data_IF_956604169071
#
_entry.id   IF_956604169071
#
_cell.length_a   1.000
_cell.length_b   1.000
_cell.length_c   1.000
_cell.angle_alpha   90.00
_cell.angle_beta   90.00
_cell.angle_gamma   90.00
#
_symmetry.space_group_name_H-M   'P 1'
#
loop_
_entity.id
_entity.type
_entity.pdbx_description
1 polymer ?
#
# COMPACT_ATOMS: atom_id res chain seq x y z
N UNK A 1 5.30 25.41 4.05
CA UNK A 1 4.55 24.19 2.49
C UNK A 1 3.72 23.55 3.04
N UNK A 2 2.61 23.97 2.40
CA UNK A 2 0.85 23.19 2.61
C UNK A 2 1.02 21.45 2.08
N UNK A 3 0.74 20.98 2.68
CA UNK A 3 0.39 19.68 2.64
C UNK A 3 -0.15 19.07 1.58
N UNK A 4 -0.06 18.23 0.43
CA UNK A 4 -0.87 18.36 -0.44
C UNK A 4 -1.71 16.99 -0.07
N UNK A 5 -2.90 17.16 -0.81
CA UNK A 5 -4.45 16.81 -0.62
C UNK A 5 -4.37 15.02 -0.48
N UNK A 6 -5.68 14.47 0.02
CA UNK A 6 -5.51 13.32 0.70
C UNK A 6 -4.85 12.11 -0.20
N UNK A 7 -3.95 11.55 0.05
CA UNK A 7 -2.77 10.43 -0.02
C UNK A 7 -4.01 9.61 1.36
N UNK A 8 -4.32 8.24 1.02
CA UNK A 8 -5.06 7.82 2.05
C UNK A 8 -3.50 7.74 3.42
N UNK A 9 -4.30 8.10 4.46
CA UNK A 9 -3.45 8.06 5.92
C UNK A 9 -2.82 7.47 6.33
N UNK A 10 -1.14 7.24 5.65
CA UNK A 10 -0.12 6.24 6.21
C UNK A 10 -0.69 5.35 7.17
N UNK A 11 -1.41 5.41 8.06
CA UNK A 11 -2.05 4.18 8.53
C UNK A 11 -3.22 2.92 7.54
N UNK A 12 -3.79 3.77 6.44
CA UNK A 12 -4.70 3.00 6.09
C UNK A 12 -4.04 1.82 4.68
N UNK A 13 -2.96 2.74 4.39
CA UNK A 13 -2.08 1.89 3.57
C UNK A 13 -1.22 0.63 4.21
N UNK A 14 -0.63 1.00 5.61
CA UNK A 14 -0.11 0.24 6.62
C UNK A 14 -0.82 -1.17 6.74
N UNK A 15 -2.15 -0.32 7.31
CA UNK A 15 -3.35 -1.27 7.93
C UNK A 15 -3.36 -2.38 6.30
N UNK A 16 -3.49 -2.25 5.26
CA UNK A 16 -3.60 -2.75 3.79
C UNK A 16 -2.04 -3.82 3.95
N UNK A 17 -1.00 -3.31 3.63
CA UNK A 17 0.16 -4.02 4.16
C UNK A 17 0.27 -4.73 5.29
N UNK A 18 -0.57 -4.83 6.59
CA UNK A 18 -0.14 -6.08 7.50
C UNK A 18 -0.94 -6.71 7.32
N UNK A 19 -1.99 -6.67 6.41
CA UNK A 19 -2.91 -7.77 5.89
C UNK A 19 -2.11 -8.86 4.37
N UNK A 20 -0.88 -8.40 4.12
CA UNK A 20 -0.67 -8.57 2.66
C UNK A 20 0.95 -8.87 3.31
N UNK A 21 1.39 -8.75 3.32
CA UNK A 21 3.09 -9.20 4.20
C UNK A 21 3.33 -9.40 5.47
N UNK A 22 3.63 -10.93 5.24
CA UNK A 22 3.94 -11.39 6.58
C UNK A 22 4.85 -10.61 7.17
N UNK A 23 4.69 -10.69 8.49
CA UNK A 23 5.73 -9.58 9.84
C UNK A 23 5.44 -8.33 9.98
N UNK A 24 4.67 -7.82 9.02
CA UNK A 24 4.49 -6.00 8.84
C UNK A 24 4.12 -5.90 10.87
N UNK A 25 4.76 -4.97 11.17
CA UNK A 25 4.16 -4.72 12.22
C UNK A 25 4.44 -3.02 12.40
N UNK A 26 4.30 -1.97 12.52
CA UNK A 26 3.82 -0.64 12.78
C UNK A 26 3.21 0.07 13.88
N UNK A 27 3.96 1.37 14.13
CA UNK A 27 3.04 2.12 15.46
C UNK A 27 2.45 3.49 15.03
N UNK A 28 1.06 4.03 15.50
CA UNK A 28 0.23 4.96 15.15
C UNK A 28 0.96 5.66 16.48
N UNK A 29 0.99 6.81 15.65
CA UNK A 29 1.03 7.86 16.64
C UNK A 29 0.28 9.04 16.97
N UNK A 30 -0.58 9.37 18.62
CA UNK A 30 -1.94 10.00 17.98
C UNK A 30 -1.00 11.26 18.35
N UNK A 31 -2.19 12.62 17.86
CA UNK A 31 -1.76 13.88 18.16
C UNK A 31 -0.91 14.22 19.76
N UNK A 32 -1.35 13.71 20.50
CA UNK A 32 -1.19 13.72 21.96
C UNK A 32 -0.05 12.96 22.54
N UNK A 33 0.83 12.31 21.07
CA UNK A 33 2.01 11.98 21.68
C UNK A 33 2.06 10.27 22.12
N UNK A 34 0.61 9.71 22.36
CA UNK A 34 0.27 8.55 22.65
C UNK A 34 0.65 7.76 21.40
N UNK A 35 0.66 6.63 21.67
CA UNK A 35 1.18 5.25 20.63
C UNK A 35 0.99 4.39 20.51
N UNK A 36 0.26 3.41 19.26
CA UNK A 36 -0.51 2.19 19.76
C UNK A 36 0.63 1.44 18.92
N UNK A 37 1.03 0.17 18.88
CA UNK A 37 1.58 -0.64 18.50
C UNK A 37 0.88 -2.03 18.14
N UNK A 38 0.64 -1.93 16.60
CA UNK A 38 0.16 -2.81 15.30
C UNK A 38 0.94 -3.94 15.30
N UNK A 39 0.82 -5.36 15.50
CA UNK A 39 1.31 -6.47 14.70
C UNK A 39 0.40 -7.96 15.32
N UNK A 40 0.53 -8.34 14.06
CA UNK A 40 -0.10 -10.30 14.56
C UNK A 40 0.63 -11.13 15.04
N UNK A 41 2.08 -10.60 15.37
CA UNK A 41 3.50 -11.33 15.84
C UNK A 41 3.78 -11.28 16.84
N UNK A 42 3.39 -10.06 17.43
CA UNK A 42 3.93 -9.67 19.18
C UNK A 42 2.62 -9.91 20.16
N UNK A 43 3.16 -11.07 20.99
CA UNK A 43 2.08 -10.47 22.20
C UNK A 43 2.05 -8.91 22.68
N UNK A 44 2.92 -8.32 23.34
CA UNK A 44 3.03 -7.15 23.27
C UNK A 44 2.53 -6.16 22.43
N UNK A 45 1.50 -6.16 21.50
CA UNK A 45 0.91 -5.94 20.36
C UNK A 45 -0.67 -4.81 21.64
N UNK A 46 -0.39 -3.40 21.29
CA UNK A 46 -1.94 -3.10 21.70
C UNK A 46 -3.02 -3.44 20.76
N UNK A 47 -2.61 -3.53 19.49
CA UNK A 47 -3.71 -4.32 18.56
C UNK A 47 -3.00 -5.05 17.21
N UNK A 48 -4.18 -6.25 16.80
CA UNK A 48 -4.00 -7.04 15.68
C UNK A 48 -3.85 -6.03 14.70
N UNK A 49 -3.98 -6.32 12.98
CA UNK A 49 -3.79 -6.10 12.37
C UNK A 49 -5.50 -6.14 12.21
N UNK A 50 -6.26 -7.24 12.07
CA UNK A 50 -8.16 -7.22 11.75
C UNK A 50 -8.84 -6.18 12.55
N UNK A 51 -8.42 -5.87 14.08
CA UNK A 51 -8.76 -5.18 14.74
C UNK A 51 -8.82 -3.67 14.04
N UNK A 52 -7.75 -3.55 13.75
CA UNK A 52 -7.14 -1.60 13.47
C UNK A 52 -8.14 -1.92 12.35
N UNK A 53 -8.26 -2.78 11.37
CA UNK A 53 -8.99 -2.80 9.70
C UNK A 53 -10.55 -2.93 10.44
N UNK A 54 -10.86 -3.34 11.12
CA UNK A 54 -12.31 -3.35 11.62
C UNK A 54 -12.60 -1.62 12.21
N UNK A 55 -11.74 -1.46 13.14
CA UNK A 55 -11.81 -0.04 13.28
C UNK A 55 -11.94 1.41 12.21
N UNK A 56 -11.33 1.11 11.06
CA UNK A 56 -10.55 2.13 10.42
C UNK A 56 -12.26 2.04 9.55
N UNK A 57 -12.85 0.74 9.26
CA UNK A 57 -13.66 0.39 8.22
C UNK A 57 -15.68 0.44 8.81
N UNK A 58 -15.02 0.89 10.02
CA UNK A 58 -16.74 0.64 11.14
C UNK A 58 -16.96 2.20 10.62
N UNK A 59 -18.24 2.71 10.20
CA UNK A 59 -18.60 4.03 10.29
C UNK A 59 -20.13 3.78 11.33
N UNK A 60 -19.64 4.61 12.35
CA UNK A 60 -20.54 5.22 13.08
C UNK A 60 -21.10 4.31 14.10
N UNK A 61 -21.02 3.31 14.33
CA UNK A 61 -21.80 2.38 15.25
C UNK A 61 -21.52 1.56 16.52
N UNK A 62 -20.24 1.66 17.28
CA UNK A 62 -19.77 1.14 18.41
C UNK A 62 -18.88 1.98 19.20
N UNK A 63 -18.20 1.45 20.51
CA UNK A 63 -16.96 2.18 21.39
C UNK A 63 -16.02 2.47 20.13
N UNK A 64 -15.82 3.71 20.27
CA UNK A 64 -15.10 3.57 19.03
C UNK A 64 -13.62 3.34 19.65
N UNK A 65 -12.66 2.81 19.11
CA UNK A 65 -11.45 3.64 18.37
C UNK A 65 -11.11 4.74 17.73
N UNK A 66 -11.34 5.69 18.04
CA UNK A 66 -10.89 7.01 17.58
C UNK A 66 -9.53 6.72 16.61
N UNK A 67 -8.84 6.13 15.94
CA UNK A 67 -7.54 6.36 15.36
C UNK A 67 -7.97 7.79 14.71
N UNK A 68 -7.28 8.82 15.78
CA UNK A 68 -6.84 10.12 15.11
C UNK A 68 -5.31 9.45 14.97
N UNK A 69 -4.50 9.40 14.03
CA UNK A 69 -3.16 9.64 13.27
C UNK A 69 -2.82 10.78 13.13
N UNK A 70 -1.46 11.44 13.97
CA UNK A 70 -0.59 12.22 13.63
C UNK A 70 -0.01 11.73 12.30
N UNK A 71 0.66 10.20 12.74
CA UNK A 71 1.85 9.88 11.96
C UNK A 71 1.49 8.20 11.98
N UNK A 72 1.66 7.23 11.49
CA UNK A 72 2.29 5.79 11.30
C UNK A 72 3.94 5.71 10.51
N UNK A 73 4.08 4.42 11.64
CA UNK A 73 5.70 4.52 11.52
C UNK A 73 5.82 2.95 11.01
N UNK A 74 7.11 2.16 9.89
CA UNK A 74 6.90 0.51 10.06
C UNK A 74 8.01 0.78 10.76
N UNK A 75 7.60 -0.81 11.61
CA UNK A 75 8.90 -1.11 12.72
C UNK A 75 9.59 -2.14 11.91
N UNK A 76 8.84 -3.42 11.70
CA UNK A 76 9.39 -4.34 10.78
C UNK A 76 8.22 -5.06 10.02
N UNK A 77 9.20 -6.03 9.16
CA UNK A 77 8.53 -6.91 8.23
C UNK A 77 8.49 -6.32 6.51
N UNK A 78 8.82 -4.86 6.52
CA UNK A 78 9.35 -4.52 5.13
C UNK A 78 10.20 -3.71 5.77
N UNK A 79 10.58 -2.89 4.75
CA UNK A 79 11.84 -1.28 4.51
C UNK A 79 10.65 -0.53 3.36
N UNK A 80 10.36 0.94 3.65
CA UNK A 80 9.97 1.54 2.56
C UNK A 80 11.19 1.80 1.86
N UNK A 81 11.31 1.60 0.69
CA UNK A 81 12.60 2.01 -0.28
C UNK A 81 12.27 2.88 -0.96
N UNK A 82 11.20 3.94 -1.53
CA UNK A 82 10.84 5.51 -1.83
C UNK A 82 9.49 5.42 -2.26
N UNK A 83 8.99 6.94 -2.73
CA UNK A 83 7.97 7.10 -2.97
C UNK A 83 7.32 5.95 -3.57
N UNK A 84 6.70 5.24 -1.71
CA UNK A 84 5.65 4.59 -1.39
C UNK A 84 5.64 3.13 -1.76
N UNK A 85 7.11 2.63 -2.46
CA UNK A 85 7.56 1.24 -2.25
C UNK A 85 8.13 0.82 -0.98
N UNK A 86 7.93 -0.68 -0.92
CA UNK A 86 7.73 -1.59 0.47
C UNK A 86 8.78 -2.62 -0.24
N UNK A 87 9.64 -2.79 0.36
CA UNK A 87 10.37 -4.08 0.15
C UNK A 87 10.26 -5.34 1.49
N UNK A 88 10.02 -6.38 1.42
CA UNK A 88 9.71 -7.52 2.58
C UNK A 88 10.88 -7.67 3.06
N UNK A 89 11.41 -7.45 4.15
CA UNK A 89 12.96 -7.67 4.80
C UNK A 89 13.30 -8.83 4.73
N UNK A 90 12.56 -10.22 4.49
CA UNK A 90 12.77 -11.54 4.30
C UNK A 90 14.26 -11.66 3.21
N UNK A 91 15.07 -12.28 3.70
CA UNK A 91 16.14 -12.53 2.77
C UNK A 91 16.19 -13.12 1.50
N UNK A 92 14.89 -13.83 1.34
CA UNK A 92 14.57 -14.16 -0.09
C UNK A 92 13.18 -13.43 -1.01
N UNK A 93 13.34 -11.96 -0.27
CA UNK A 93 12.40 -11.34 -1.11
C UNK A 93 12.94 -10.07 -1.57
N UNK A 94 14.12 -10.25 -2.21
CA UNK A 94 15.15 -9.31 -2.57
C UNK A 94 14.42 -8.80 -4.40
N UNK A 95 14.26 -9.89 -4.85
CA UNK A 95 13.11 -9.65 -5.83
C UNK A 95 11.80 -9.41 -5.95
N UNK A 96 11.12 -8.83 -4.64
CA UNK A 96 9.50 -8.54 -4.39
C UNK A 96 10.08 -6.78 -4.39
N UNK A 97 9.01 -6.12 -4.79
CA UNK A 97 8.48 -4.85 -4.39
C UNK A 97 7.08 -4.78 -4.30
N UNK A 98 6.41 -4.07 -2.97
CA UNK A 98 5.04 -3.66 -2.66
C UNK A 98 4.47 -2.33 -2.69
N UNK A 99 3.20 -1.93 -3.05
CA UNK A 99 2.62 -0.60 -2.93
C UNK A 99 1.54 -0.77 -2.64
N UNK A 100 0.63 0.31 -2.20
CA UNK A 100 -0.80 0.31 -2.39
C UNK A 100 -1.26 1.48 -3.28
N UNK A 101 -2.21 1.71 -4.00
CA UNK A 101 -3.25 2.17 -4.87
C UNK A 101 -4.93 1.62 -4.28
N UNK A 102 -5.36 2.83 -4.41
CA UNK A 102 -6.84 3.06 -4.38
C UNK A 102 -7.75 2.59 -4.93
N UNK A 103 -7.00 2.26 -6.84
CA UNK A 103 -7.63 1.72 -8.08
C UNK A 103 -8.38 0.50 -7.95
N UNK A 104 -9.66 0.15 -7.79
CA UNK A 104 -10.31 -1.29 -8.07
C UNK A 104 -9.05 -2.27 -8.64
N UNK A 105 -9.64 -3.48 -8.17
CA UNK A 105 -8.71 -4.64 -8.72
C UNK A 105 -8.71 -5.33 -10.29
N UNK A 106 -10.31 -4.79 -10.45
CA UNK A 106 -10.65 -5.11 -11.96
C UNK A 106 -9.77 -3.96 -12.63
N UNK A 107 -9.86 -3.02 -12.23
CA UNK A 107 -9.34 -1.45 -13.19
C UNK A 107 -7.35 -1.85 -13.11
N UNK A 108 -6.94 -2.22 -11.95
CA UNK A 108 -5.70 -2.04 -12.24
C UNK A 108 -5.26 -3.35 -13.13
N UNK A 109 -5.82 -4.18 -13.40
CA UNK A 109 -5.07 -5.49 -14.65
C UNK A 109 -5.04 -5.03 -15.78
N UNK A 110 -6.12 -4.11 -16.60
CA UNK A 110 -6.05 -3.17 -17.51
C UNK A 110 -4.69 -1.97 -16.95
N UNK A 111 -4.80 -1.68 -16.28
CA UNK A 111 -3.75 -0.29 -16.31
C UNK A 111 -1.84 -1.04 -16.04
N UNK A 112 -1.98 -2.35 -15.58
CA UNK A 112 -1.11 -2.75 -15.36
C UNK A 112 -1.05 -3.70 -16.89
N UNK A 113 -1.46 -4.15 -17.44
CA UNK A 113 -1.30 -4.60 -18.65
C UNK A 113 -1.10 -3.65 -19.64
N UNK A 114 -0.98 -2.61 -19.35
CA UNK A 114 -0.54 -1.09 -20.91
C UNK A 114 1.19 -0.68 -20.20
N UNK A 115 1.14 -1.25 -19.14
CA UNK A 115 2.83 -0.56 -18.62
C UNK A 115 3.62 -2.09 -20.21
N UNK A 116 4.07 -0.48 -20.62
CA UNK A 116 5.36 -0.91 -21.62
C UNK A 116 7.16 -0.55 -20.35
N UNK A 117 7.66 -2.05 -19.87
CA UNK A 117 9.02 -1.62 -19.70
C UNK A 117 9.47 -2.11 -20.66
N UNK A 118 10.66 -1.62 -20.63
CA UNK A 118 11.96 -1.35 -21.58
C UNK A 118 12.92 -2.69 -21.70
N UNK A 119 13.19 -3.62 -22.93
CA UNK A 119 14.04 -4.42 -22.50
C UNK A 119 13.20 -5.98 -22.28
N UNK A 120 14.04 -7.10 -21.73
CA UNK A 120 14.13 -8.76 -22.13
C UNK A 120 13.43 -8.98 -20.71
N UNK A 121 14.10 -7.98 -19.26
CA UNK A 121 13.60 -8.28 -17.99
C UNK A 121 12.36 -7.85 -17.64
N UNK A 122 11.43 -7.17 -18.68
CA UNK A 122 10.20 -6.50 -18.53
C UNK A 122 9.17 -7.73 -18.61
N UNK A 123 9.39 -9.31 -19.31
CA UNK A 123 8.73 -9.99 -19.54
C UNK A 123 8.56 -11.36 -18.57
N UNK A 124 9.40 -10.83 -17.16
CA UNK A 124 10.26 -11.94 -16.28
C UNK A 124 9.60 -11.15 -15.12
N UNK A 125 8.93 -10.40 -14.83
CA UNK A 125 8.21 -10.06 -13.62
C UNK A 125 6.90 -10.54 -13.52
N UNK A 126 6.61 -11.04 -12.64
CA UNK A 126 4.71 -11.37 -12.11
C UNK A 126 4.44 -10.20 -11.40
N UNK A 127 3.20 -9.43 -11.27
CA UNK A 127 2.35 -8.77 -10.57
C UNK A 127 1.30 -9.54 -9.59
N UNK A 128 0.70 -9.64 -8.82
CA UNK A 128 -0.57 -10.39 -7.82
C UNK A 128 -0.71 -9.01 -7.44
N UNK A 129 -2.29 -8.86 -7.35
CA UNK A 129 -2.97 -7.64 -6.59
C UNK A 129 -3.82 -8.44 -5.45
N UNK A 130 -3.46 -7.56 -4.60
CA UNK A 130 -4.16 -8.50 -3.10
C UNK A 130 -5.66 -7.14 -2.75
N UNK A 131 -6.67 -7.13 -3.17
CA UNK A 131 -7.22 -6.28 -2.76
C UNK A 131 -7.84 -6.34 -1.41
N UNK A 132 -8.01 -5.23 -0.57
CA UNK A 132 -8.85 -4.53 0.63
C UNK A 132 -10.02 -3.97 0.29
N UNK A 133 -11.45 -4.76 -0.19
CA UNK A 133 -12.54 -3.71 -0.60
C UNK A 133 -12.88 -2.88 0.48
N UNK A 134 -12.74 -3.81 1.75
CA UNK A 134 -13.28 -2.63 3.02
C UNK A 134 -12.76 -1.24 3.36
N UNK A 135 -11.04 -1.51 2.96
CA UNK A 135 -10.39 0.33 2.91
C UNK A 135 -10.50 0.48 1.55
N UNK A 136 -11.19 0.29 0.32
CA UNK A 136 -10.88 0.75 -0.43
C UNK A 136 -9.43 0.62 -1.34
N UNK A 137 -8.75 -0.13 -1.18
CA UNK A 137 -7.26 -0.42 -1.19
C UNK A 137 -6.70 -1.41 -2.18
N UNK A 138 -5.92 -1.53 -2.83
CA UNK A 138 -5.30 -2.80 -2.87
C UNK A 138 -3.51 -3.16 -2.89
N UNK A 139 -3.24 -3.45 -2.29
CA UNK A 139 -1.88 -4.22 -2.44
C UNK A 139 -1.40 -4.40 -3.50
N UNK A 140 -0.36 -4.44 -4.14
CA UNK A 140 0.15 -4.67 -5.17
C UNK A 140 1.41 -5.18 -4.94
N UNK A 141 1.82 -6.89 -5.47
CA UNK A 141 3.14 -7.18 -5.53
C UNK A 141 3.57 -7.40 -6.76
N UNK A 142 5.18 -6.67 -7.32
CA UNK A 142 5.71 -6.85 -8.37
C UNK A 142 6.84 -7.81 -7.69
N UNK A 143 7.02 -9.22 -8.70
CA UNK A 143 8.22 -9.86 -7.87
C UNK A 143 8.82 -10.15 -9.40
N UNK A 144 9.72 -10.31 -9.52
CA UNK A 144 11.22 -10.65 -10.67
C UNK A 144 10.64 -12.25 -10.28
N UNK A 145 11.07 -12.75 -11.48
CA UNK A 145 11.06 -13.83 -11.81
C UNK A 145 12.24 -14.53 -12.15
N UNK A 146 13.31 -13.84 -12.64
CA UNK A 146 15.02 -14.24 -12.93
C UNK A 146 16.07 -12.69 -12.15
N UNK A 147 16.89 -13.56 -12.51
CA UNK A 147 18.42 -12.73 -11.80
C UNK A 147 18.35 -11.35 -12.43
N UNK A 148 18.09 -10.98 -13.91
CA UNK A 148 17.73 -10.22 -14.82
C UNK A 148 16.72 -8.82 -14.07
N UNK A 149 15.22 -9.40 -14.49
CA UNK A 149 14.95 -8.80 -13.27
C UNK A 149 15.11 -7.91 -11.79
N UNK A 150 15.61 -9.28 -11.09
CA UNK A 150 16.01 -8.82 -9.87
C UNK A 150 17.07 -7.90 -9.57
N UNK A 151 17.82 -7.69 -10.90
CA UNK A 151 18.44 -6.86 -10.59
C UNK A 151 17.97 -5.17 -11.13
N UNK A 152 16.88 -5.31 -11.42
CA UNK A 152 15.74 -4.31 -12.18
C UNK A 152 14.51 -3.89 -11.23
N UNK A 153 14.58 -4.83 -10.60
CA UNK A 153 13.19 -4.86 -9.74
C UNK A 153 12.62 -3.84 -9.41
N UNK A 154 13.83 -2.65 -8.49
CA UNK A 154 12.37 -0.61 -8.36
C UNK A 154 12.72 -0.11 -9.49
N UNK A 155 13.25 -0.22 -10.77
CA UNK A 155 12.82 0.14 -12.06
C UNK A 155 11.48 -0.07 -12.11
N UNK A 156 11.58 -1.49 -12.71
CA UNK A 156 10.05 -2.28 -13.01
C UNK A 156 9.12 -2.07 -11.82
N UNK A 157 8.84 -1.80 -11.11
CA UNK A 157 8.08 -1.92 -9.75
C UNK A 157 7.70 0.09 -9.66
N UNK A 158 8.89 1.00 -9.69
CA UNK A 158 8.46 2.05 -10.06
C UNK A 158 7.56 2.50 -11.17
N UNK A 159 7.69 1.90 -12.32
CA UNK A 159 7.41 1.69 -13.44
C UNK A 159 5.87 1.53 -13.72
N UNK A 160 5.58 0.10 -12.80
CA UNK A 160 4.35 0.15 -12.49
C UNK A 160 3.39 0.92 -11.59
N UNK A 161 3.91 1.41 -10.62
CA UNK A 161 3.32 2.36 -9.38
C UNK A 161 2.85 3.88 -9.97
N UNK A 162 4.35 3.85 -10.84
CA UNK A 162 3.93 5.23 -11.31
C UNK A 162 2.74 5.72 -12.31
N UNK A 163 2.60 4.09 -12.81
CA UNK A 163 1.30 4.11 -13.86
C UNK A 163 -0.40 3.95 -13.50
N UNK A 164 -0.04 3.23 -12.28
CA UNK A 164 -1.41 3.43 -11.15
C UNK A 164 -1.47 4.57 -10.88
N UNK A 165 -0.47 5.26 -10.13
CA UNK A 165 -0.42 6.71 -9.82
C UNK A 165 -1.36 7.91 -10.56
N UNK A 166 -0.76 7.63 -12.12
CA UNK A 166 -1.39 8.14 -12.90
C UNK A 166 -2.65 8.04 -12.94
N UNK A 167 -3.25 6.73 -13.37
CA UNK A 167 -4.56 6.68 -14.05
C UNK A 167 -5.03 6.92 -12.61
N UNK A 168 -4.99 7.00 -10.85
CA UNK A 168 -5.69 7.53 -9.73
C UNK A 168 -5.75 8.74 -10.08
N UNK A 169 -5.15 9.39 -10.66
CA UNK A 169 -5.12 11.03 -10.74
C UNK A 169 -5.74 11.12 -11.69
N UNK A 170 -5.51 10.43 -12.64
CA UNK A 170 -6.94 11.12 -13.94
C UNK A 170 -8.26 10.78 -14.11
N UNK A 171 -8.65 9.39 -13.15
CA UNK A 171 -9.70 9.02 -12.59
C UNK A 171 -10.50 10.54 -11.62
N UNK A 172 -9.42 10.53 -10.46
CA UNK A 172 -10.20 11.62 -9.26
C UNK A 172 -10.47 12.82 -10.24
N UNK A 173 -9.62 13.48 -10.87
CA UNK A 173 -9.73 14.52 -11.53
C UNK A 173 -11.25 14.39 -12.50
N UNK A 174 -11.38 13.23 -13.12
CA UNK A 174 -12.43 13.06 -14.36
C UNK A 174 -13.46 12.88 -13.01
N UNK A 175 -13.92 12.45 -12.06
CA UNK A 175 -15.10 12.39 -10.95
C UNK A 175 -15.55 14.12 -10.44
N UNK A 176 -14.54 14.78 -10.23
CA UNK A 176 -14.34 16.27 -9.76
C UNK A 176 -14.89 16.98 -10.96
N UNK A 177 -15.46 17.00 -12.03
CA UNK A 177 -15.62 17.55 -13.01
C UNK A 177 -17.63 17.58 -13.21
N UNK A 178 -17.85 18.29 -12.58
CA UNK A 178 -19.72 18.15 -12.55
C UNK A 178 -20.42 18.10 -14.11
N UNK A 179 -20.66 17.80 -14.70
CA UNK A 179 -21.65 17.88 -16.13
C UNK A 179 -22.37 19.41 -16.06
N UNK A 180 -21.74 19.83 -16.78
CA UNK A 180 -22.57 20.95 -17.21
C UNK A 180 -23.28 21.20 -18.22
N UNK A 181 -24.73 20.53 -17.26
CA UNK A 181 -25.98 20.71 -18.24
C UNK A 181 -26.22 22.12 -18.73
#
# INVERSE_FOLDING_TARGET
MQNPGPTPLPVYELACLAHTIPGISFRIVAPTGESLLVSASCLAADLDPCRLRTALTSSQSGPRLAVTAERAELVSGAVHVGGGLYQRSHPQAAGERWFVVTTPADRLLDVIADVRLDGPAADEVAVTIGPDDGLGLCAVRVRAESDAACARIDDLAFAVLATCVVDEFLHDVAVDVPEQR
#
